data_IF_621052428616
#
_entry.id   IF_621052428616
#
_cell.length_a   1.000
_cell.length_b   1.000
_cell.length_c   1.000
_cell.angle_alpha   90.00
_cell.angle_beta   90.00
_cell.angle_gamma   90.00
#
_symmetry.space_group_name_H-M   'P 1'
#
loop_
_entity.id
_entity.type
_entity.pdbx_description
1 polymer ?
#
# COMPACT_ATOMS: atom_id res chain seq x y z
N UNK A 1 -56.55 -22.80 -24.60
CA UNK A 1 -55.21 -23.60 -24.22
C UNK A 1 -54.22 -22.62 -23.79
N UNK A 2 -54.47 -22.46 -22.26
CA UNK A 2 -53.18 -21.93 -21.67
C UNK A 2 -51.82 -22.83 -21.84
N UNK A 3 -50.64 -22.16 -22.25
CA UNK A 3 -49.50 -22.32 -20.96
C UNK A 3 -49.04 -21.37 -20.10
N UNK A 4 -49.35 -22.28 -18.48
CA UNK A 4 -48.91 -21.28 -17.68
C UNK A 4 -47.09 -21.40 -17.91
N UNK A 5 -46.60 -20.38 -17.80
CA UNK A 5 -45.02 -19.92 -17.02
C UNK A 5 -45.14 -18.17 -16.43
N UNK A 6 -45.58 -18.64 -15.12
CA UNK A 6 -44.79 -17.38 -14.28
C UNK A 6 -43.73 -17.26 -14.32
N UNK A 7 -43.31 -16.27 -15.11
CA UNK A 7 -41.99 -15.36 -15.01
C UNK A 7 -41.46 -14.95 -13.49
N UNK A 8 -40.80 -15.95 -12.61
CA UNK A 8 -40.45 -15.61 -11.33
C UNK A 8 -39.51 -14.68 -11.18
N UNK A 9 -39.29 -13.49 -11.23
CA UNK A 9 -38.36 -12.41 -10.87
C UNK A 9 -38.12 -12.43 -9.32
N UNK A 10 -38.33 -13.03 -8.89
CA UNK A 10 -38.47 -13.41 -7.23
C UNK A 10 -36.87 -14.29 -6.60
N UNK A 11 -36.19 -14.39 -8.04
CA UNK A 11 -35.53 -15.85 -6.80
C UNK A 11 -33.61 -14.77 -6.93
N UNK A 12 -33.56 -13.74 -7.10
CA UNK A 12 -32.37 -12.67 -7.54
C UNK A 12 -32.00 -12.37 -6.02
N UNK A 13 -33.26 -11.64 -5.47
CA UNK A 13 -33.02 -11.09 -4.16
C UNK A 13 -32.22 -12.05 -2.89
N UNK A 14 -31.96 -13.17 -3.16
CA UNK A 14 -31.59 -14.04 -1.87
C UNK A 14 -30.53 -14.63 -2.26
N UNK A 15 -29.98 -14.33 -3.49
CA UNK A 15 -28.19 -14.58 -4.09
C UNK A 15 -26.83 -14.02 -4.07
N UNK A 16 -27.08 -12.91 -2.48
CA UNK A 16 -25.94 -11.48 -2.38
C UNK A 16 -24.87 -12.15 -2.38
N UNK A 17 -24.82 -12.91 -1.93
CA UNK A 17 -23.40 -13.91 -1.69
C UNK A 17 -22.83 -15.10 -2.22
N UNK A 18 -21.87 -14.90 -3.07
CA UNK A 18 -21.44 -16.43 -3.82
C UNK A 18 -20.97 -17.35 -2.68
N UNK A 19 -21.46 -18.49 -3.17
CA UNK A 19 -20.95 -20.25 -2.35
C UNK A 19 -19.45 -19.77 -2.15
N UNK A 20 -18.81 -19.55 -3.44
CA UNK A 20 -17.59 -19.72 -4.07
C UNK A 20 -16.83 -18.63 -2.73
N UNK A 21 -15.71 -18.53 -2.22
CA UNK A 21 -14.56 -17.46 -1.97
C UNK A 21 -14.10 -17.06 -3.12
N UNK A 22 -13.44 -15.98 -3.60
CA UNK A 22 -12.85 -15.25 -4.01
C UNK A 22 -11.07 -16.25 -3.84
N UNK A 23 -10.88 -17.00 -5.08
CA UNK A 23 -9.92 -17.50 -4.98
C UNK A 23 -8.39 -16.44 -5.44
N UNK A 24 -7.47 -16.21 -3.93
CA UNK A 24 -6.58 -15.45 -4.47
C UNK A 24 -5.71 -15.84 -5.46
N UNK A 25 -4.96 -15.38 -6.25
CA UNK A 25 -4.35 -15.70 -7.28
C UNK A 25 -2.77 -15.92 -6.59
N UNK A 26 -2.04 -15.90 -5.57
CA UNK A 26 -1.30 -16.77 -5.17
C UNK A 26 -0.88 -16.56 -3.48
N UNK A 27 -1.19 -17.99 -3.68
CA UNK A 27 -0.89 -18.29 -1.95
C UNK A 27 -0.02 -17.60 -0.85
N UNK A 28 1.07 -16.75 -1.49
CA UNK A 28 2.88 -16.15 -0.36
C UNK A 28 1.79 -15.26 0.48
N UNK A 29 1.17 -14.82 1.06
CA UNK A 29 0.61 -13.89 1.76
C UNK A 29 2.09 -13.15 2.21
N UNK A 30 2.79 -12.00 2.07
CA UNK A 30 3.57 -11.04 2.26
C UNK A 30 3.24 -10.97 3.83
N UNK A 31 3.21 -11.63 4.60
CA UNK A 31 3.37 -11.21 6.24
C UNK A 31 4.29 -10.45 6.40
N UNK A 32 3.58 -9.52 6.98
CA UNK A 32 4.28 -7.98 8.12
C UNK A 32 4.28 -8.22 9.22
N UNK A 33 4.70 -9.09 9.83
CA UNK A 33 4.38 -9.20 11.24
C UNK A 33 4.33 -8.16 12.56
N UNK A 34 3.24 -7.82 12.76
CA UNK A 34 3.29 -6.67 13.86
C UNK A 34 2.67 -5.58 13.21
N UNK A 35 2.30 -5.59 12.14
CA UNK A 35 1.83 -3.96 11.17
C UNK A 35 0.30 -4.23 11.05
N UNK A 36 -0.33 -3.31 11.51
CA UNK A 36 -1.97 -3.18 10.79
C UNK A 36 -1.91 -1.82 9.80
N UNK A 37 -2.45 -2.60 8.94
CA UNK A 37 -2.35 -1.84 7.73
C UNK A 37 -3.96 -1.10 7.72
N UNK A 38 -3.32 0.53 7.68
CA UNK A 38 -4.46 1.65 7.18
C UNK A 38 -4.44 1.47 5.81
N UNK A 39 -3.38 2.20 4.99
CA UNK A 39 -3.10 2.27 3.55
C UNK A 39 -2.57 1.79 3.10
N UNK A 40 -2.52 1.21 1.89
CA UNK A 40 -1.81 0.69 1.47
C UNK A 40 -1.33 0.96 -0.20
N UNK A 41 -0.60 1.57 -0.99
CA UNK A 41 -0.01 1.73 -1.76
C UNK A 41 1.05 0.99 -2.98
N UNK A 42 1.11 0.95 -3.86
CA UNK A 42 2.04 -0.14 -5.24
C UNK A 42 2.28 0.76 -6.06
N UNK A 43 3.47 0.81 -5.67
CA UNK A 43 4.33 1.27 -7.21
C UNK A 43 5.03 -0.03 -8.41
N UNK A 44 4.87 -0.04 -9.56
CA UNK A 44 5.86 -0.87 -10.30
C UNK A 44 6.93 -0.17 -11.14
N UNK A 45 8.20 -0.04 -10.33
CA UNK A 45 9.05 0.69 -10.33
C UNK A 45 10.18 -0.60 -11.58
N UNK A 46 10.30 -0.18 -12.71
CA UNK A 46 10.97 -1.13 -13.53
C UNK A 46 10.37 -2.96 -13.04
N UNK A 47 11.34 -3.78 -13.01
CA UNK A 47 11.03 -4.82 -11.95
C UNK A 47 10.58 -5.24 -11.03
N UNK A 48 10.63 -3.96 -10.06
CA UNK A 48 10.52 -4.12 -8.65
C UNK A 48 9.55 -3.52 -8.13
N UNK A 49 8.79 -4.27 -7.09
CA UNK A 49 7.34 -3.98 -7.09
C UNK A 49 7.44 -3.31 -5.66
N UNK A 50 7.14 -2.01 -5.36
CA UNK A 50 7.43 -1.89 -4.08
C UNK A 50 6.35 -1.15 -3.50
N UNK A 51 6.13 -1.08 -2.25
CA UNK A 51 4.78 -1.13 -1.05
C UNK A 51 4.85 0.13 -0.50
N UNK A 52 4.06 1.00 -0.48
CA UNK A 52 3.90 2.03 0.63
C UNK A 52 2.86 1.65 1.83
N UNK A 53 3.53 1.92 2.87
CA UNK A 53 2.33 1.15 3.48
C UNK A 53 2.18 2.19 4.93
N UNK A 54 1.11 2.30 5.40
CA UNK A 54 0.44 3.91 6.43
C UNK A 54 -0.06 2.95 7.15
N UNK A 55 0.76 3.01 8.46
CA UNK A 55 0.43 2.28 9.81
C UNK A 55 -1.38 2.61 10.13
N UNK A 56 -2.00 1.46 10.86
CA UNK A 56 -3.64 2.05 10.53
C UNK A 56 -3.60 3.30 11.88
N UNK A 57 -2.82 3.51 13.00
CA UNK A 57 -2.77 4.97 13.48
C UNK A 57 -2.35 6.19 12.84
N UNK A 58 -2.03 5.74 11.85
CA UNK A 58 -1.69 7.06 10.41
C UNK A 58 -0.20 7.53 10.89
N UNK A 59 0.25 6.74 12.00
CA UNK A 59 1.49 7.54 12.75
C UNK A 59 2.70 7.47 11.63
N UNK A 60 3.16 6.90 11.10
CA UNK A 60 4.19 5.83 10.30
C UNK A 60 3.56 5.68 8.24
N UNK A 61 4.96 5.93 7.79
CA UNK A 61 4.18 5.51 6.44
C UNK A 61 5.81 4.90 6.17
N UNK A 62 5.97 3.31 5.96
CA UNK A 62 6.70 2.18 5.60
C UNK A 62 7.06 2.28 4.12
N UNK A 63 8.27 1.71 3.67
CA UNK A 63 8.64 1.76 2.04
C UNK A 63 9.41 0.43 2.49
N UNK A 64 8.58 -0.74 1.39
CA UNK A 64 8.78 -1.61 1.43
C UNK A 64 9.38 -2.17 -0.43
N UNK A 65 10.67 -2.88 -0.64
CA UNK A 65 10.60 -3.61 -1.97
C UNK A 65 10.44 -5.23 -1.49
N UNK A 66 9.99 -5.37 -2.86
CA UNK A 66 10.00 -6.82 -2.88
C UNK A 66 10.61 -7.37 -3.44
N UNK A 67 11.79 -8.31 -3.23
CA UNK A 67 12.55 -9.09 -3.99
C UNK A 67 12.34 -10.53 -3.69
N UNK A 68 11.90 -11.09 -5.36
CA UNK A 68 11.73 -12.18 -5.73
C UNK A 68 12.90 -13.10 -6.18
N UNK A 69 13.30 -14.07 -5.27
CA UNK A 69 14.09 -14.94 -6.27
C UNK A 69 13.67 -16.57 -6.64
N UNK A 70 13.89 -17.26 -7.16
CA UNK A 70 13.44 -18.24 -7.84
C UNK A 70 12.88 -19.11 -7.05
N UNK A 71 12.84 -19.16 -5.66
CA UNK A 71 11.92 -19.92 -5.07
C UNK A 71 11.40 -19.06 -3.42
N UNK A 72 12.04 -17.70 -3.59
CA UNK A 72 11.41 -17.06 -2.43
C UNK A 72 11.37 -15.45 -2.71
N UNK A 73 10.08 -15.03 -1.96
CA UNK A 73 9.45 -14.01 -2.40
C UNK A 73 9.67 -13.09 -0.87
N UNK A 74 10.76 -12.24 -0.28
CA UNK A 74 10.71 -11.26 0.49
C UNK A 74 10.25 -10.04 0.39
N UNK A 75 10.04 -9.49 1.23
CA UNK A 75 9.48 -8.04 1.94
C UNK A 75 10.61 -7.08 2.65
N UNK A 76 11.30 -6.16 1.51
CA UNK A 76 12.36 -5.71 2.66
C UNK A 76 12.09 -4.34 3.05
N UNK A 77 11.91 -3.97 4.72
CA UNK A 77 12.17 -2.86 4.71
C UNK A 77 13.15 -1.47 4.42
N UNK A 78 12.76 -0.62 3.46
CA UNK A 78 13.86 0.39 2.83
C UNK A 78 13.85 1.62 3.59
N UNK A 79 12.67 2.23 4.12
CA UNK A 79 12.35 3.47 4.72
C UNK A 79 11.15 3.67 5.36
N UNK A 80 11.54 3.79 6.62
CA UNK A 80 10.42 4.27 7.47
C UNK A 80 10.17 5.88 7.99
N UNK A 81 8.81 6.86 7.66
CA UNK A 81 8.59 7.55 7.86
C UNK A 81 7.74 8.17 8.59
N UNK A 82 8.21 9.08 9.91
CA UNK A 82 7.10 9.48 10.87
C UNK A 82 6.17 10.97 10.13
N UNK A 83 5.21 10.05 9.92
CA UNK A 83 4.03 11.38 9.13
C UNK A 83 3.36 12.46 10.11
N UNK A 84 3.55 11.87 11.27
CA UNK A 84 2.44 12.74 12.78
C UNK A 84 3.70 14.03 13.24
N UNK A 85 3.64 15.47 13.03
CA UNK A 85 4.79 16.33 13.57
C UNK A 85 4.56 15.64 15.01
N UNK A 86 5.68 16.59 15.75
CA UNK A 86 5.89 16.00 16.82
C UNK A 86 5.01 17.37 17.57
N UNK A 87 4.24 18.54 17.62
CA UNK A 87 3.36 18.93 18.54
C UNK A 87 2.33 18.52 18.40
N UNK A 88 1.65 17.93 17.53
CA UNK A 88 0.30 17.45 17.41
C UNK A 88 0.22 16.25 18.12
N UNK A 89 -0.99 16.46 19.02
CA UNK A 89 -1.49 14.99 19.71
C UNK A 89 -1.84 13.83 18.84
N UNK A 90 -1.74 12.51 19.42
CA UNK A 90 -1.62 11.44 18.25
C UNK A 90 -3.66 11.66 18.42
N UNK A 91 -3.90 12.17 19.29
CA UNK A 91 -5.59 11.81 19.08
C UNK A 91 -5.69 12.80 17.96
N UNK A 92 -5.20 13.85 17.58
CA UNK A 92 -6.11 14.97 16.84
C UNK A 92 -5.74 14.72 15.34
N UNK A 93 -4.62 13.68 15.47
CA UNK A 93 -3.83 13.38 14.20
C UNK A 93 -4.58 12.15 13.35
N UNK A 94 -5.29 11.92 11.75
CA UNK A 94 -6.04 11.02 11.34
C UNK A 94 -5.45 10.88 9.92
N UNK A 95 -5.45 10.19 9.24
CA UNK A 95 -4.81 9.94 7.93
C UNK A 95 -6.13 9.26 7.33
N UNK A 96 -6.95 10.75 6.38
CA UNK A 96 -8.49 10.30 5.99
C UNK A 96 -8.21 9.28 4.48
N UNK A 97 -6.84 9.96 3.85
CA UNK A 97 -7.15 9.47 2.18
C UNK A 97 -5.52 9.60 2.25
N UNK A 98 -5.28 8.22 1.26
CA UNK A 98 -3.36 8.32 0.84
C UNK A 98 -3.63 7.66 -0.57
N UNK A 99 -2.62 8.41 -1.53
CA UNK A 99 -2.72 8.54 -2.91
C UNK A 99 -1.03 8.28 -3.88
N UNK A 100 -1.30 7.27 -4.74
CA UNK A 100 0.23 7.42 -5.05
C UNK A 100 0.12 8.32 -6.34
N UNK A 101 0.66 8.69 -6.96
CA UNK A 101 1.14 9.75 -8.29
C UNK A 101 1.74 9.25 -9.13
N UNK A 102 1.78 8.14 -10.27
CA UNK A 102 2.79 7.60 -10.62
C UNK A 102 3.71 8.73 -11.54
N UNK A 103 3.14 9.81 -12.39
CA UNK A 103 3.32 10.52 -12.81
C UNK A 103 5.00 11.56 -12.54
N UNK A 104 4.84 12.06 -11.00
CA UNK A 104 5.58 12.63 -10.03
C UNK A 104 6.43 11.69 -8.95
N UNK A 105 5.64 10.86 -8.96
CA UNK A 105 6.41 9.71 -8.10
C UNK A 105 6.38 10.43 -6.89
N UNK A 106 4.74 10.76 -6.66
CA UNK A 106 4.66 11.49 -5.12
C UNK A 106 3.81 10.35 -4.67
N UNK A 107 3.80 10.70 -3.24
CA UNK A 107 2.34 10.04 -2.61
C UNK A 107 1.78 11.10 -1.71
N UNK A 108 0.63 11.57 -1.81
CA UNK A 108 -0.33 12.45 -1.20
C UNK A 108 -1.30 12.44 -0.27
N UNK A 109 -0.73 12.33 0.90
CA UNK A 109 -1.69 11.88 2.26
C UNK A 109 -2.19 13.41 2.88
N UNK A 110 -3.76 13.26 2.55
CA UNK A 110 -4.48 14.46 2.98
C UNK A 110 -5.06 13.30 4.86
N UNK A 111 -4.77 14.26 5.64
CA UNK A 111 -5.02 14.09 7.16
C UNK A 111 -5.76 15.14 7.91
N UNK A 112 -6.43 15.34 9.19
CA UNK A 112 -7.09 15.40 9.52
C UNK A 112 -7.18 17.55 9.29
N UNK A 113 -5.87 17.58 9.49
CA UNK A 113 -5.72 19.21 9.49
C UNK A 113 -4.91 19.34 8.53
N UNK A 114 -4.16 18.62 7.97
CA UNK A 114 -3.28 19.08 6.40
C UNK A 114 -3.27 17.99 5.11
N UNK A 115 -2.15 18.51 4.26
CA UNK A 115 -2.28 17.50 3.35
C UNK A 115 -0.32 17.51 3.32
N UNK A 116 -0.18 16.01 3.15
CA UNK A 116 1.18 16.08 3.08
C UNK A 116 1.53 15.45 1.78
N UNK A 117 2.85 16.44 1.26
CA UNK A 117 3.68 15.43 -0.31
C UNK A 117 4.60 15.06 -0.11
N UNK A 118 4.89 13.55 -0.40
CA UNK A 118 6.22 12.57 0.24
C UNK A 118 6.76 12.58 -1.31
N UNK A 119 7.92 12.65 -1.91
CA UNK A 119 8.78 12.23 -2.75
C UNK A 119 8.83 10.71 -2.32
N UNK A 120 8.67 9.71 -3.01
CA UNK A 120 8.97 8.29 -2.92
C UNK A 120 10.90 8.10 -2.98
N UNK A 121 11.38 9.27 -3.80
CA UNK A 121 12.68 9.63 -4.14
C UNK A 121 13.45 10.26 -3.17
N UNK A 122 13.55 9.80 -1.78
CA UNK A 122 14.62 10.51 -1.04
C UNK A 122 15.88 10.74 -1.11
N UNK A 123 16.81 10.76 -2.12
CA UNK A 123 18.27 10.05 -2.66
C UNK A 123 19.24 10.74 -2.18
N UNK A 124 18.62 12.00 -2.13
CA UNK A 124 19.66 13.80 -0.88
C UNK A 124 20.40 12.94 0.15
N UNK A 125 19.41 11.99 0.59
CA UNK A 125 20.17 11.69 2.10
C UNK A 125 21.48 11.04 1.88
N UNK A 126 21.37 10.21 1.16
CA UNK A 126 22.75 9.56 0.98
C UNK A 126 23.58 10.21 0.12
N UNK A 127 24.77 10.71 0.99
CA UNK A 127 25.70 11.34 0.28
C UNK A 127 26.89 11.07 0.23
N UNK A 128 26.70 9.77 -0.07
CA UNK A 128 28.04 8.32 -0.40
C UNK A 128 27.67 7.42 -1.44
N UNK A 129 28.34 7.36 -2.14
CA UNK A 129 28.33 6.05 -3.18
C UNK A 129 27.59 4.74 -2.29
N UNK A 130 28.50 4.86 -1.12
CA UNK A 130 28.40 3.22 -0.49
C UNK A 130 27.13 3.01 0.33
N UNK A 131 26.73 4.45 0.82
CA UNK A 131 25.59 4.58 1.62
C UNK A 131 24.41 4.48 0.36
N UNK A 132 24.26 5.40 -0.70
CA UNK A 132 23.53 5.25 -1.91
C UNK A 132 23.30 3.42 -2.21
N UNK A 133 23.75 2.77 -2.80
CA UNK A 133 24.43 1.53 -3.08
C UNK A 133 23.52 0.89 -1.60
N UNK A 134 23.61 1.35 -0.26
CA UNK A 134 23.37 0.49 0.77
C UNK A 134 21.85 0.21 0.96
N UNK A 135 21.09 1.71 0.66
CA UNK A 135 20.44 1.84 0.52
C UNK A 135 18.75 1.06 0.37
N UNK A 136 19.53 0.23 -0.96
CA UNK A 136 18.55 -1.00 -1.66
C UNK A 136 17.39 -0.33 -2.16
N UNK A 137 17.25 1.03 -2.28
CA UNK A 137 16.38 1.86 -2.46
C UNK A 137 15.89 2.17 -4.19
N UNK A 138 15.35 1.02 -4.71
CA UNK A 138 15.01 1.43 -6.44
C UNK A 138 15.00 3.00 -7.01
N UNK A 139 14.45 3.42 -6.47
CA UNK A 139 14.45 4.83 -7.00
C UNK A 139 15.77 5.69 -6.71
N UNK A 140 16.78 4.95 -6.19
CA UNK A 140 17.78 5.96 -6.11
C UNK A 140 19.60 5.24 -6.44
N UNK A 141 19.93 6.04 -7.43
CA UNK A 141 21.42 5.37 -7.82
C UNK A 141 22.20 6.70 -7.62
N UNK A 142 23.30 6.17 -7.47
CA UNK A 142 24.70 6.59 -7.34
C UNK A 142 25.12 7.94 -8.67
#
# INVERSE_FOLDING_TARGET
>A
CEPNSSNDISSIASGRVLRSGVLQSSFDALILDDIRIGHLLVDHFYDVTVFFIITLDGLWLRKYSLITNENDKKLCLIEQIELKPSMISSNDWKVNKAEFISKTKEIIITTSISVLKISVARCDRFNTSHLCTASMDPYCTW
#
